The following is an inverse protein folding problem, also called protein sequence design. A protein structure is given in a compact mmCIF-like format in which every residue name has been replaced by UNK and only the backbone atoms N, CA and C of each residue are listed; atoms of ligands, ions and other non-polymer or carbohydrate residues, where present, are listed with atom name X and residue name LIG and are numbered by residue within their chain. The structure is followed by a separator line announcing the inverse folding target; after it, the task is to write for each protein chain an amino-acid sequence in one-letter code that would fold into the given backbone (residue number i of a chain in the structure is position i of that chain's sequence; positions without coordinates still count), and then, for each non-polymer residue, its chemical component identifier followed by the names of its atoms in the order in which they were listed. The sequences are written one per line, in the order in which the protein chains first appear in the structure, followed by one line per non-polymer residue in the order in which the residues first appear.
data_IF_411821659635
#
_entry.id   IF_411821659635
#
_cell.length_a   1.000
_cell.length_b   1.000
_cell.length_c   1.000
_cell.angle_alpha   90.00
_cell.angle_beta   90.00
_cell.angle_gamma   90.00
#
_symmetry.space_group_name_H-M   'P 1'
#
loop_
_entity.id
_entity.type
_entity.pdbx_description
1 polymer ?
#
# COMPACT_ATOMS: atom_id res chain seq x y z
N UNK A 1 -1.99 -5.11 -19.05
CA UNK A 1 -3.19 -4.67 -19.09
C UNK A 1 -4.18 -5.84 -18.76
N UNK A 2 -4.38 -6.14 -19.16
CA UNK A 2 -4.80 -8.18 -18.56
C UNK A 2 -4.06 -8.50 -17.63
N UNK A 3 -2.86 -8.34 -17.55
CA UNK A 3 -2.18 -8.60 -16.39
C UNK A 3 -2.10 -8.03 -14.95
N UNK A 4 -2.64 -6.70 -14.87
CA UNK A 4 -2.74 -6.23 -13.34
C UNK A 4 -4.16 -6.28 -12.69
N UNK A 5 -4.97 -6.52 -13.89
CA UNK A 5 -6.25 -7.18 -13.00
C UNK A 5 -6.54 -8.00 -13.35
N UNK A 6 -6.27 -8.75 -14.16
CA UNK A 6 -6.51 -10.50 -13.69
C UNK A 6 -5.14 -10.76 -12.65
N UNK A 7 -3.80 -10.33 -12.36
CA UNK A 7 -3.40 -10.71 -11.47
C UNK A 7 -3.97 -10.21 -10.38
N UNK A 8 -4.98 -9.27 -9.62
CA UNK A 8 -5.41 -9.37 -8.60
C UNK A 8 -6.72 -9.93 -8.53
N UNK A 9 -7.45 -10.53 -9.36
CA UNK A 9 -8.59 -11.20 -9.53
C UNK A 9 -8.38 -13.11 -9.24
N UNK A 10 -7.04 -12.81 -9.85
CA UNK A 10 -6.07 -14.65 -9.66
C UNK A 10 -5.93 -14.77 -8.64
N UNK A 11 -5.91 -13.64 -7.76
CA UNK A 11 -5.20 -13.72 -5.97
C UNK A 11 -6.18 -14.27 -5.14
N UNK A 12 -6.33 -15.30 -4.39
CA UNK A 12 -6.87 -15.77 -3.40
C UNK A 12 -6.54 -15.19 -2.34
N UNK A 13 -7.28 -13.68 -1.84
CA UNK A 13 -7.07 -13.64 -0.99
C UNK A 13 -8.18 -13.42 -0.19
N UNK A 14 -7.74 -13.30 1.53
CA UNK A 14 -9.54 -13.17 2.25
C UNK A 14 -10.16 -11.69 1.87
N UNK A 15 -11.14 -11.50 2.07
CA UNK A 15 -11.92 -10.24 2.23
C UNK A 15 -10.92 -8.95 1.57
N UNK A 16 -10.68 -9.37 0.27
CA UNK A 16 -9.99 -8.58 -0.41
C UNK A 16 -10.97 -7.43 -1.09
N UNK A 17 -10.20 -6.03 -0.98
CA UNK A 17 -11.08 -5.16 -1.61
C UNK A 17 -10.27 -4.09 -2.87
N UNK A 18 -10.41 -3.47 -3.57
CA UNK A 18 -9.66 -3.02 -4.62
C UNK A 18 -10.79 -1.68 -5.28
N UNK A 19 -9.96 -0.54 -5.69
CA UNK A 19 -10.22 0.88 -5.78
C UNK A 19 -10.18 0.72 -7.35
N UNK A 20 -11.01 0.13 -7.68
CA UNK A 20 -11.08 0.04 -9.05
C UNK A 20 -13.08 0.31 -9.68
N UNK A 21 -12.84 1.12 -10.72
CA UNK A 21 -14.12 1.01 -11.04
C UNK A 21 -14.01 1.28 -12.57
N UNK A 22 -14.56 -0.09 -13.31
CA UNK A 22 -14.49 -0.04 -14.66
C UNK A 22 -15.96 0.73 -15.34
N UNK A 23 -15.71 1.44 -16.29
CA UNK A 23 -16.53 1.48 -17.13
C UNK A 23 -16.12 1.41 -18.59
N UNK A 24 -17.30 0.62 -19.08
CA UNK A 24 -17.65 -0.47 -20.33
C UNK A 24 -17.67 0.67 -21.49
N UNK A 25 -17.37 1.23 -21.99
CA UNK A 25 -18.17 2.01 -23.29
C UNK A 25 -17.81 1.05 -24.71
N UNK A 26 -18.87 1.50 -25.84
CA UNK A 26 -19.18 1.04 -27.25
C UNK A 26 -17.69 0.62 -27.85
N UNK A 27 -16.65 1.05 -27.28
CA UNK A 27 -15.14 1.21 -27.84
C UNK A 27 -14.08 0.87 -26.70
N UNK A 28 -14.28 1.04 -25.80
CA UNK A 28 -13.20 1.45 -24.56
C UNK A 28 -13.84 0.89 -23.47
N UNK A 29 -12.24 0.25 -22.81
CA UNK A 29 -13.02 -0.40 -21.42
C UNK A 29 -11.65 0.89 -20.35
N UNK A 30 -12.58 1.53 -19.71
CA UNK A 30 -11.80 2.75 -18.56
C UNK A 30 -11.79 1.88 -17.46
N UNK A 31 -10.82 1.73 -16.88
CA UNK A 31 -10.29 1.58 -15.08
C UNK A 31 -9.77 2.84 -14.62
N UNK A 32 -10.82 3.35 -13.58
CA UNK A 32 -10.72 4.95 -12.93
C UNK A 32 -10.50 4.04 -11.24
N UNK A 33 -9.53 5.10 -10.39
CA UNK A 33 -9.56 4.52 -9.33
C UNK A 33 -8.33 4.85 -8.38
N UNK A 34 -7.81 4.57 -7.41
CA UNK A 34 -6.21 5.08 -6.80
C UNK A 34 -5.57 3.68 -7.28
N UNK A 35 -6.06 2.38 -7.31
CA UNK A 35 -5.48 0.93 -7.86
C UNK A 35 -5.42 0.30 -6.21
N UNK A 36 -5.56 1.14 -5.48
CA UNK A 36 -5.19 0.57 -3.93
C UNK A 36 -5.76 -0.45 -4.00
N UNK A 37 -5.30 -1.71 -3.01
CA UNK A 37 -5.94 -2.74 -2.58
C UNK A 37 -5.56 -3.03 -1.65
N UNK A 38 -6.85 -3.96 -0.82
CA UNK A 38 -6.84 -4.45 0.83
C UNK A 38 -6.94 -5.90 0.49
N UNK A 39 -6.64 -6.81 1.67
CA UNK A 39 -6.96 -7.82 2.36
C UNK A 39 -6.82 -8.35 3.64
N UNK A 40 -7.43 -9.26 4.27
CA UNK A 40 -7.17 -9.82 5.69
C UNK A 40 -6.17 -10.46 5.94
N UNK A 41 -5.64 -11.04 6.51
CA UNK A 41 -4.37 -12.10 7.13
C UNK A 41 -4.46 -12.60 8.62
N UNK A 42 -5.25 -13.43 8.91
CA UNK A 42 -5.11 -13.90 10.74
C UNK A 42 -5.78 -12.39 10.82
N UNK A 43 -5.17 -11.45 12.26
CA UNK A 43 -5.57 -10.35 12.96
C UNK A 43 -5.10 -9.24 12.00
N UNK A 44 -4.46 -9.54 11.01
CA UNK A 44 -3.97 -8.06 10.27
C UNK A 44 -5.33 -7.64 8.99
N UNK A 45 -5.70 -6.31 8.55
CA UNK A 45 -6.09 -5.82 7.57
C UNK A 45 -4.54 -5.43 7.15
N UNK A 46 -4.15 -5.90 5.81
CA UNK A 46 -2.84 -5.43 4.61
C UNK A 46 -3.69 -4.71 3.38
N UNK A 47 -3.39 -3.34 4.04
CA UNK A 47 -3.50 -2.32 2.36
C UNK A 47 -2.01 -2.16 1.92
N UNK A 48 -2.35 -1.81 0.51
CA UNK A 48 -1.15 -1.81 -0.40
C UNK A 48 -1.76 -0.23 -1.35
N UNK A 49 -1.46 0.40 -0.47
CA UNK A 49 -1.26 1.62 -1.49
C UNK A 49 -0.34 1.92 -2.64
N UNK A 50 -0.78 2.35 -3.99
CA UNK A 50 -0.30 3.00 -4.91
C UNK A 50 0.82 3.58 -4.63
N UNK A 51 2.07 3.47 -5.83
CA UNK A 51 3.44 4.20 -5.73
C UNK A 51 3.59 5.62 -4.92
N UNK A 52 3.28 6.43 -4.87
CA UNK A 52 2.80 7.63 -4.25
C UNK A 52 1.14 7.89 -4.31
N UNK A 53 1.34 8.37 -2.74
CA UNK A 53 -0.15 9.14 -2.37
C UNK A 53 -0.25 10.30 -3.13
N UNK A 54 -1.24 11.00 -3.29
CA UNK A 54 -1.36 12.46 -3.87
C UNK A 54 -1.16 12.28 -5.51
N UNK A 55 -1.46 11.47 -6.45
CA UNK A 55 -0.95 11.08 -7.36
C UNK A 55 -2.17 11.51 -8.34
N UNK A 56 -2.12 12.25 -9.32
CA UNK A 56 -3.14 12.27 -10.00
C UNK A 56 -3.14 12.30 -11.38
N UNK A 57 -3.58 11.94 -12.80
CA UNK A 57 -3.58 11.90 -14.09
C UNK A 57 -2.13 10.86 -14.70
N UNK A 58 -1.86 10.10 -14.21
CA UNK A 58 -1.45 8.61 -14.98
C UNK A 58 -2.50 8.77 -15.94
N UNK A 59 -3.43 9.22 -16.80
CA UNK A 59 -3.59 8.72 -17.85
C UNK A 59 -2.22 7.74 -18.54
N UNK A 60 -2.32 6.50 -18.00
CA UNK A 60 -1.98 5.28 -19.61
C UNK A 60 -2.00 5.27 -20.56
N UNK A 61 -1.79 6.65 -21.26
CA UNK A 61 -1.80 6.85 -22.36
C UNK A 61 -0.71 6.38 -23.02
N UNK A 62 -0.89 5.87 -24.25
CA UNK A 62 -0.18 4.82 -24.91
C UNK A 62 0.93 3.30 -24.48
N UNK A 63 0.52 2.81 -24.35
CA UNK A 63 0.21 0.88 -24.39
C UNK A 63 -0.36 0.49 -24.82
N UNK A 64 -0.92 0.79 -26.33
CA UNK A 64 -1.73 0.32 -27.40
C UNK A 64 -1.21 -1.35 -27.79
N UNK A 65 -1.22 -2.23 -26.42
CA UNK A 65 -0.98 -3.30 -26.73
C UNK A 65 -2.22 -4.30 -27.19
N UNK A 66 -2.31 -4.16 -28.58
CA UNK A 66 -3.57 -4.67 -29.52
C UNK A 66 -4.77 -3.69 -29.52
N UNK A 67 -5.88 -3.54 -30.26
CA UNK A 67 -6.61 -3.15 -30.97
C UNK A 67 -8.13 -2.95 -29.50
N UNK A 68 -7.87 -3.18 -28.47
CA UNK A 68 -8.53 -3.15 -27.70
C UNK A 68 -7.87 -2.20 -26.67
N UNK A 69 -8.00 -0.32 -27.05
CA UNK A 69 -7.81 0.77 -26.23
C UNK A 69 -8.38 0.20 -25.05
N UNK A 70 -7.83 -0.05 -23.92
CA UNK A 70 -8.21 -0.10 -22.14
C UNK A 70 -6.83 1.58 -21.81
N UNK A 71 -8.18 1.95 -21.09
CA UNK A 71 -7.28 3.22 -20.44
C UNK A 71 -7.30 3.05 -18.91
N UNK A 72 -6.95 3.91 -18.28
CA UNK A 72 -5.61 3.87 -17.05
C UNK A 72 -5.90 4.97 -16.30
N UNK A 73 -7.35 5.38 -15.62
CA UNK A 73 -7.69 6.70 -14.79
C UNK A 73 -7.52 6.67 -13.44
N UNK A 74 -5.96 7.41 -13.25
CA UNK A 74 -5.81 7.61 -11.67
C UNK A 74 -6.53 8.84 -10.96
N UNK A 75 -6.98 7.98 -9.57
CA UNK A 75 -7.84 9.59 -8.99
C UNK A 75 -7.60 9.03 -7.65
N UNK A 76 -6.59 10.19 -6.80
CA UNK A 76 -6.18 11.06 -6.00
C UNK A 76 -7.48 11.06 -4.79
N UNK A 77 -8.38 11.61 -5.59
CA UNK A 77 -9.62 12.14 -4.73
C UNK A 77 -10.60 10.43 -4.21
N UNK A 78 -10.68 9.37 -5.00
CA UNK A 78 -10.59 7.96 -4.71
C UNK A 78 -9.92 7.31 -4.02
N UNK A 79 -8.69 7.74 -3.59
CA UNK A 79 -7.17 7.09 -2.69
C UNK A 79 -7.69 7.45 -1.30
N UNK A 80 -8.08 8.51 -1.29
CA UNK A 80 -8.51 8.80 0.40
C UNK A 80 -9.75 8.50 0.65
N UNK A 81 -10.86 8.75 -0.06
CA UNK A 81 -12.02 7.81 0.28
C UNK A 81 -11.86 6.52 0.20
N UNK A 82 -11.31 5.73 -0.30
CA UNK A 82 -11.37 3.96 -0.41
C UNK A 82 -10.48 3.92 0.95
N UNK A 83 -9.36 4.38 1.23
CA UNK A 83 -8.43 4.50 1.83
C UNK A 83 -8.96 4.46 3.74
N UNK A 84 -9.79 5.30 3.35
CA UNK A 84 -10.63 5.56 5.19
C UNK A 84 -11.58 4.41 5.54
N UNK A 85 -12.18 4.22 3.95
CA UNK A 85 -13.14 3.01 4.31
C UNK A 85 -12.55 1.94 4.74
N UNK A 86 -12.15 1.75 3.92
CA UNK A 86 -10.85 0.47 4.60
C UNK A 86 -10.39 0.27 5.53
N UNK A 87 -10.03 0.86 6.38
CA UNK A 87 -9.48 1.09 8.00
C UNK A 87 -10.76 1.12 8.58
N UNK A 88 -11.58 2.37 8.44
CA UNK A 88 -12.78 1.94 9.26
C UNK A 88 -13.33 0.24 8.91
N UNK A 89 -13.60 0.22 8.32
CA UNK A 89 -14.06 -1.23 7.72
C UNK A 89 -13.09 -2.03 8.53
N UNK A 90 -11.73 -2.51 8.62
CA UNK A 90 -10.73 -2.74 9.17
C UNK A 90 -10.88 -2.90 11.24
N UNK A 91 -10.96 -1.49 11.36
CA UNK A 91 -11.27 -1.37 12.54
C UNK A 91 -12.55 -1.65 13.34
N UNK A 92 -13.53 -1.56 12.38
CA UNK A 92 -15.40 -2.52 12.90
C UNK A 92 -15.18 -3.85 13.13
N UNK A 93 -14.36 -4.69 12.21
CA UNK A 93 -14.27 -5.84 12.34
C UNK A 93 -12.77 -6.24 13.74
N UNK A 94 -12.19 -5.59 14.36
CA UNK A 94 -11.42 -5.64 15.61
C UNK A 94 -10.34 -6.13 14.59
N UNK A 95 -9.53 -5.77 13.51
CA UNK A 95 -8.37 -5.94 12.63
C UNK A 95 -7.09 -4.79 13.14
N UNK A 96 -6.27 -5.33 13.16
CA UNK A 96 -4.87 -4.36 13.39
C UNK A 96 -4.54 -3.85 11.55
N UNK A 97 -3.67 -3.21 11.05
CA UNK A 97 -3.46 -2.76 10.30
C UNK A 97 -2.25 -2.36 10.32
N UNK A 98 -1.87 -2.75 8.55
CA UNK A 98 -0.27 -3.08 7.91
C UNK A 98 -0.56 -2.07 6.68
N UNK A 99 0.05 -1.16 6.75
CA UNK A 99 0.63 -0.41 5.38
C UNK A 99 1.43 -0.38 4.70
N UNK A 100 1.33 -0.89 3.46
CA UNK A 100 2.56 -0.93 2.43
C UNK A 100 2.55 0.39 1.79
N UNK A 101 3.47 0.88 1.20
CA UNK A 101 3.29 2.18 0.32
C UNK A 101 4.81 2.50 -0.57
N UNK A 102 5.00 1.96 -1.75
CA UNK A 102 6.49 2.27 -2.50
C UNK A 102 7.37 3.76 -1.83
N UNK A 103 6.80 4.99 -2.07
CA UNK A 103 7.02 5.95 -1.83
C UNK A 103 6.49 6.86 -0.94
N UNK A 104 7.27 6.93 0.70
CA UNK A 104 7.04 7.57 1.66
C UNK A 104 7.05 8.51 1.58
N UNK A 105 7.80 9.40 1.16
CA UNK A 105 7.60 11.00 1.05
C UNK A 105 7.70 11.98 -0.03
N UNK A 106 7.83 12.98 -0.29
CA UNK A 106 7.87 14.18 -1.55
C UNK A 106 6.12 14.04 -1.79
N UNK A 107 5.40 13.66 -0.98
CA UNK A 107 3.89 13.82 -1.23
C UNK A 107 3.10 15.44 -1.82
N UNK A 108 2.04 15.54 -2.45
CA UNK A 108 1.67 17.12 -2.52
C UNK A 108 1.21 16.73 -0.78
N UNK A 109 1.40 18.97 -0.50
CA UNK A 109 1.02 19.24 0.78
C UNK A 109 -0.08 18.22 1.20
N UNK A 110 -1.43 18.65 0.40
CA UNK A 110 -2.79 18.11 1.03
C UNK A 110 -2.88 16.98 0.73
N UNK A 111 -2.27 15.94 0.21
CA UNK A 111 -2.40 14.29 0.40
C UNK A 111 -1.22 14.04 1.43
N UNK A 112 -0.30 14.56 2.03
CA UNK A 112 0.33 14.61 3.15
C UNK A 112 -0.15 14.98 4.22
N UNK A 113 -1.22 16.48 4.13
CA UNK A 113 -2.19 16.41 5.41
C UNK A 113 -2.84 15.83 5.89
N UNK A 114 -3.58 15.34 4.48
CA UNK A 114 -4.86 14.13 4.71
C UNK A 114 -4.97 12.69 5.27
N UNK A 115 -3.53 12.32 4.33
CA UNK A 115 -3.10 11.19 5.09
C UNK A 115 -2.71 10.80 6.28
N UNK A 116 -2.05 11.81 6.64
CA UNK A 116 -1.26 11.93 8.17
C UNK A 116 -2.43 12.42 9.41
N UNK A 117 -3.80 12.98 9.07
CA UNK A 117 -4.95 13.28 9.81
C UNK A 117 -5.56 12.05 9.95
N UNK A 118 -5.83 11.18 9.21
CA UNK A 118 -6.04 9.85 8.90
C UNK A 118 -5.99 8.38 10.07
N UNK A 119 -4.13 8.82 9.15
CA UNK A 119 -3.17 8.03 10.46
C UNK A 119 -2.96 7.84 11.60
N UNK A 120 -3.45 9.38 11.84
CA UNK A 120 -3.49 10.00 13.24
C UNK A 120 -4.59 9.14 13.99
N UNK A 121 -5.54 10.07 13.35
CA UNK A 121 -6.98 8.85 13.87
C UNK A 121 -6.86 7.90 13.98
N UNK A 122 -6.22 6.96 13.32
CA UNK A 122 -6.38 5.49 13.31
C UNK A 122 -5.31 4.62 14.37
N UNK A 123 -4.10 5.73 14.50
CA UNK A 123 -2.92 4.98 15.12
C UNK A 123 -2.77 3.96 16.23
N UNK A 124 -3.85 3.69 16.60
CA UNK A 124 -3.63 2.76 17.64
C UNK A 124 -3.89 1.40 16.43
N UNK A 125 -4.65 1.74 15.72
CA UNK A 125 -5.01 0.27 14.66
C UNK A 125 -4.05 0.46 13.75
N UNK A 126 -3.25 1.12 13.41
CA UNK A 126 -2.04 1.29 12.58
C UNK A 126 -1.00 0.72 12.99
N UNK A 127 -0.39 -0.60 13.09
CA UNK A 127 0.55 -1.16 13.79
C UNK A 127 1.83 -0.47 12.96
N UNK A 128 2.11 -0.93 11.71
CA UNK A 128 3.62 -0.51 10.95
C UNK A 128 3.20 -0.31 9.81
N UNK A 129 3.88 0.87 8.97
CA UNK A 129 4.19 1.10 7.28
C UNK A 129 5.17 0.43 6.94
N UNK A 130 5.38 -0.06 5.62
CA UNK A 130 6.86 -0.59 5.06
C UNK A 130 6.66 0.34 3.96
N UNK A 131 7.71 0.90 3.20
CA UNK A 131 7.90 1.59 3.06
C UNK A 131 9.13 1.25 1.91
N UNK A 132 9.68 1.75 0.38
CA UNK A 132 10.53 1.51 -0.43
C UNK A 132 11.17 3.03 -0.86
N UNK A 133 11.16 3.05 -1.79
CA UNK A 133 11.97 4.05 -3.00
C UNK A 133 13.29 4.48 -2.43
N UNK A 134 13.53 4.02 -1.73
CA UNK A 134 14.95 4.67 -1.19
C UNK A 134 16.01 3.05 -1.01
N UNK A 135 16.13 3.04 -2.55
CA UNK A 135 16.98 1.45 -2.44
C UNK A 135 17.80 0.89 -1.42
N UNK A 136 19.11 2.18 -1.22
CA UNK A 136 20.11 1.66 -0.25
C UNK A 136 19.42 2.09 1.39
N UNK A 137 18.15 2.60 1.62
CA UNK A 137 18.12 2.88 3.25
C UNK A 137 17.16 1.51 3.35
N UNK A 138 17.08 1.16 4.47
CA UNK A 138 16.34 0.03 5.03
C UNK A 138 16.22 -0.04 6.74
N UNK A 139 15.43 -0.99 7.07
CA UNK A 139 15.23 -1.17 8.33
C UNK A 139 14.22 0.34 8.96
N UNK A 140 14.02 0.40 10.26
CA UNK A 140 13.35 1.40 11.09
C UNK A 140 13.74 2.78 10.09
N UNK A 141 12.84 3.78 10.26
CA UNK A 141 12.95 5.38 9.21
C UNK A 141 12.50 6.09 10.40
N UNK A 142 13.21 6.67 10.97
CA UNK A 142 12.69 7.83 12.23
C UNK A 142 12.38 8.90 10.94
N UNK A 143 13.01 9.83 9.92
CA UNK A 143 12.83 10.99 9.49
C UNK A 143 11.46 11.01 8.75
N UNK A 144 10.53 9.85 8.75
CA UNK A 144 8.98 9.86 8.51
C UNK A 144 8.17 9.48 9.21
N UNK A 145 8.32 9.18 10.19
CA UNK A 145 7.24 8.77 12.09
C UNK A 145 6.78 10.38 11.87
N UNK A 146 6.94 11.40 11.58
CA UNK A 146 6.65 12.85 12.46
C UNK A 146 5.37 13.32 10.82
N UNK A 147 6.26 12.41 9.85
CA UNK A 147 5.10 12.27 8.42
C UNK A 147 3.92 11.96 8.00
N UNK A 148 4.01 10.34 8.46
CA UNK A 148 2.78 9.25 9.09
C UNK A 148 1.84 9.49 9.88
N UNK A 149 2.40 10.94 10.86
CA UNK A 149 1.19 10.60 11.70
C UNK A 149 1.44 10.05 13.29
N UNK A 150 1.20 9.90 14.09
CA UNK A 150 0.77 9.52 15.43
C UNK A 150 1.90 8.31 15.94
N UNK A 151 3.06 8.65 15.70
CA UNK A 151 4.47 7.63 15.83
C UNK A 151 4.32 6.50 15.31
N UNK A 152 3.30 6.35 14.46
CA UNK A 152 3.20 4.58 13.56
C UNK A 152 4.99 4.22 12.79
N UNK A 153 5.15 3.63 13.27
CA UNK A 153 6.36 2.87 13.08
C UNK A 153 6.77 2.93 11.47
N UNK A 154 7.67 3.32 10.82
CA UNK A 154 8.13 3.24 9.60
C UNK A 154 9.17 2.37 9.38
N UNK A 155 9.08 1.29 8.46
CA UNK A 155 10.14 0.22 7.79
C UNK A 155 10.40 0.35 6.38
N UNK A 156 11.50 0.76 5.92
CA UNK A 156 12.01 0.57 4.63
C UNK A 156 12.87 -1.05 4.01
N UNK A 157 12.23 -1.14 3.04
CA UNK A 157 12.76 -2.44 3.16
C UNK A 157 13.85 -2.61 1.75
N UNK A 158 14.30 -1.28 1.39
CA UNK A 158 15.62 -1.37 0.63
C UNK A 158 15.03 -2.01 -0.78
N UNK A 159 16.08 -3.11 -1.31
CA UNK A 159 15.89 -3.06 -2.39
C UNK A 159 16.39 -4.42 -2.93
N UNK A 160 15.78 -5.30 -3.64
CA UNK A 160 16.36 -6.80 -4.33
C UNK A 160 17.57 -6.29 -4.69
N UNK A 161 18.16 -5.71 -5.35
CA UNK A 161 19.84 -5.16 -5.97
C UNK A 161 20.99 -4.30 -4.74
N UNK A 162 20.27 -4.55 -3.67
CA UNK A 162 21.26 -4.62 -2.77
C UNK A 162 20.78 -5.47 -1.74
N UNK A 163 20.04 -6.61 -2.23
CA UNK A 163 20.07 -7.99 -1.43
C UNK A 163 19.76 -8.04 0.05
N UNK A 164 18.77 -6.91 -0.34
CA UNK A 164 17.85 -6.48 1.39
C UNK A 164 16.69 -6.63 1.04
N UNK A 165 15.98 -7.46 2.13
CA UNK A 165 14.54 -7.12 2.19
C UNK A 165 13.95 -7.26 3.61
N UNK A 166 12.96 -7.15 4.23
CA UNK A 166 12.28 -7.36 5.94
C UNK A 166 11.29 -9.06 5.59
N UNK A 167 11.58 -9.32 6.78
CA UNK A 167 10.34 -10.15 7.50
C UNK A 167 9.71 -9.81 8.45
N UNK A 168 8.37 -9.98 8.10
CA UNK A 168 7.64 -9.18 9.55
C UNK A 168 7.24 -10.98 10.03
N UNK A 169 6.66 -11.27 11.18
CA UNK A 169 6.86 -11.98 11.83
C UNK A 169 5.66 -11.50 13.08
N UNK A 170 4.29 -12.19 13.27
CA UNK A 170 3.52 -11.96 14.64
C UNK A 170 3.74 -13.25 15.22
N UNK A 171 3.66 -12.62 16.82
CA UNK A 171 2.92 -13.50 17.82
C UNK A 171 1.22 -13.34 17.92
N UNK A 172 0.48 -14.83 17.86
CA UNK A 172 -0.85 -15.05 18.20
C UNK A 172 -1.67 -14.51 19.36
N UNK A 173 -0.49 -14.38 20.31
CA UNK A 173 -1.01 -14.37 21.68
C UNK A 173 -0.85 -12.57 22.34
N UNK A 174 0.08 -11.46 21.62
CA UNK A 174 0.18 -10.48 22.22
C UNK A 174 0.17 -9.92 20.78
N UNK A 175 -0.01 -9.74 19.94
CA UNK A 175 -0.66 -9.26 18.17
C UNK A 175 1.50 -7.90 18.41
N UNK A 176 2.29 -9.23 18.97
CA UNK A 176 3.51 -8.24 18.99
C UNK A 176 4.09 -8.62 17.76
N UNK A 177 4.80 -7.13 16.90
CA UNK A 177 5.50 -7.51 15.69
C UNK A 177 6.66 -7.45 15.76
N UNK A 178 7.65 -8.52 15.12
CA UNK A 178 8.64 -8.47 15.00
C UNK A 178 9.46 -8.96 13.07
N UNK A 179 10.43 -7.18 13.24
CA UNK A 179 10.40 -7.24 12.17
C UNK A 179 12.06 -7.16 11.98
N UNK A 180 12.61 -8.00 11.20
CA UNK A 180 13.73 -8.58 11.13
C UNK A 180 14.34 -7.96 9.31
N UNK A 181 15.43 -7.37 9.63
CA UNK A 181 16.17 -6.72 8.34
C UNK A 181 17.20 -7.70 7.82
N UNK A 182 16.73 -8.52 6.76
CA UNK A 182 17.88 -9.52 5.87
C UNK A 182 18.32 -8.46 4.75
N UNK A 183 19.86 -8.92 5.15
CA UNK A 183 20.95 -8.65 3.85
C UNK A 183 21.74 -9.56 3.46
N UNK A 184 22.15 -9.55 2.34
CA UNK A 184 22.60 -10.44 1.41
C UNK A 184 21.66 -11.58 1.29
N UNK A 185 20.96 -11.60 1.04
CA UNK A 185 19.50 -12.45 0.96
C UNK A 185 20.00 -13.80 1.95
N UNK A 186 20.55 -13.52 3.29
CA UNK A 186 20.98 -14.57 4.06
C UNK A 186 19.88 -14.28 5.36
N UNK A 187 18.59 -15.36 5.15
CA UNK A 187 17.28 -15.08 6.25
C UNK A 187 17.76 -15.84 7.38
N UNK A 188 18.81 -16.90 7.30
CA UNK A 188 19.07 -17.54 8.47
C UNK A 188 20.03 -16.63 9.49
N UNK A 189 20.90 -15.69 8.68
CA UNK A 189 21.04 -14.66 9.29
C UNK A 189 19.92 -13.50 10.12
N UNK A 190 18.65 -13.62 10.10
CA UNK A 190 17.97 -12.68 10.35
C UNK A 190 18.23 -11.89 12.10
N UNK A 191 18.32 -10.76 11.89
CA UNK A 191 18.17 -9.93 13.35
C UNK A 191 17.33 -8.76 13.34
#
# INVERSE_FOLDING_TARGET
MRIFVGHYHSLSLNQKSWDIVTDSGYKYVNHIGSFNYSWDEGDFHLIQLHDYPGMTGYDYNKTIISSDERKLYMRWDKELTWLKKSIEGAVSRGKYIIVNIHQPDGWKKEALRAIRTLFYQYKDNIKAVFAGHHHILYGYYENILSGMGGNIPVFLFGSASQQTYLIMESDDADLNLFIFLIKKNNWQAKN
#
